data_IF_435816294848
#
_entry.id   IF_435816294848
#
_cell.length_a   1.000
_cell.length_b   1.000
_cell.length_c   1.000
_cell.angle_alpha   90.00
_cell.angle_beta   90.00
_cell.angle_gamma   90.00
#
_symmetry.space_group_name_H-M   'P 1'
#
loop_
_entity.id
_entity.type
_entity.pdbx_description
1 polymer ?
#
# COMPACT_ATOMS: atom_id res chain seq x y z
N UNK A 1 -42.00 51.32 -10.50
CA UNK A 1 -41.46 52.35 -9.69
C UNK A 1 -40.64 51.12 -8.78
N UNK A 2 -39.45 50.69 -8.76
CA UNK A 2 -38.56 49.84 -8.02
C UNK A 2 -37.59 50.85 -6.66
N UNK A 3 -38.57 50.37 -5.76
CA UNK A 3 -37.91 51.27 -4.36
C UNK A 3 -35.98 50.73 -4.30
N UNK A 4 -35.35 52.06 -4.41
CA UNK A 4 -33.70 51.38 -4.23
C UNK A 4 -33.93 50.75 -2.60
N UNK A 5 -32.51 49.64 -2.78
CA UNK A 5 -32.53 49.13 -1.63
C UNK A 5 -31.51 50.11 -1.03
N UNK A 6 -32.13 49.89 0.76
CA UNK A 6 -31.13 50.97 1.62
C UNK A 6 -30.07 50.41 1.76
N UNK A 7 -28.87 51.63 1.24
CA UNK A 7 -27.69 51.75 1.94
C UNK A 7 -27.49 51.07 3.56
N UNK A 8 -27.35 50.01 3.44
CA UNK A 8 -26.88 49.43 4.70
C UNK A 8 -25.24 50.54 5.05
N UNK A 9 -25.88 51.54 5.95
CA UNK A 9 -24.53 52.18 6.48
C UNK A 9 -23.62 51.25 7.14
N UNK A 10 -22.93 51.02 6.82
CA UNK A 10 -21.67 50.15 6.98
C UNK A 10 -20.99 51.24 8.67
N UNK A 11 -22.09 51.06 9.71
CA UNK A 11 -21.45 51.94 10.69
C UNK A 11 -20.79 50.94 11.96
N UNK A 12 -19.42 50.43 11.11
CA UNK A 12 -18.53 49.42 11.78
C UNK A 12 -17.46 49.99 12.81
N UNK A 13 -17.85 49.66 14.23
CA UNK A 13 -16.89 49.49 14.69
C UNK A 13 -15.64 48.90 14.00
N UNK A 14 -14.26 49.39 13.77
CA UNK A 14 -13.40 48.55 13.37
C UNK A 14 -13.36 46.47 13.80
N UNK A 15 -13.59 45.93 12.96
CA UNK A 15 -13.64 44.60 12.88
C UNK A 15 -12.84 44.31 13.26
N UNK A 16 -12.31 43.58 14.44
CA UNK A 16 -10.91 42.69 13.86
C UNK A 16 -10.74 41.86 12.68
N UNK A 17 -11.46 41.67 11.82
CA UNK A 17 -11.77 41.22 10.90
C UNK A 17 -10.84 42.03 9.34
N UNK A 18 -11.41 43.37 9.48
CA UNK A 18 -11.03 44.36 8.86
C UNK A 18 -9.23 44.32 8.84
N UNK A 19 -9.01 44.83 10.21
CA UNK A 19 -7.15 44.70 10.61
C UNK A 19 -6.75 43.94 10.22
N UNK A 20 -7.37 42.70 10.26
CA UNK A 20 -6.77 41.14 10.17
C UNK A 20 -6.51 41.61 8.39
N UNK A 21 -7.19 42.12 7.61
CA UNK A 21 -7.30 41.63 6.37
C UNK A 21 -6.28 42.76 5.64
N UNK A 22 -5.99 44.26 6.07
CA UNK A 22 -5.13 44.97 6.21
C UNK A 22 -3.83 44.69 6.32
N UNK A 23 -3.25 43.72 7.24
CA UNK A 23 -2.78 43.25 7.80
C UNK A 23 -1.75 42.26 7.00
N UNK A 24 -2.80 41.26 5.78
CA UNK A 24 -2.27 40.30 4.99
C UNK A 24 -1.82 41.40 3.65
N UNK A 25 -2.80 42.45 3.63
CA UNK A 25 -2.58 42.70 2.40
C UNK A 25 -1.05 44.08 2.21
N UNK A 26 -1.03 44.33 3.70
CA UNK A 26 0.76 45.08 3.66
C UNK A 26 1.63 44.37 3.55
N UNK A 27 1.68 42.45 3.96
CA UNK A 27 2.68 41.76 3.51
C UNK A 27 2.27 40.41 3.07
N UNK A 28 1.69 40.36 2.04
CA UNK A 28 1.12 39.34 1.13
C UNK A 28 2.13 37.79 0.74
N UNK A 29 3.26 38.28 1.02
CA UNK A 29 4.25 37.58 0.13
C UNK A 29 4.76 36.50 1.73
N UNK A 30 4.46 37.31 3.07
CA UNK A 30 5.06 36.73 4.41
C UNK A 30 3.61 36.19 4.74
N UNK A 31 2.28 36.54 4.91
CA UNK A 31 1.55 35.69 4.90
C UNK A 31 1.12 33.83 3.67
N UNK A 32 1.51 34.29 2.64
CA UNK A 32 1.72 33.05 1.30
C UNK A 32 2.68 32.45 2.19
N UNK A 33 4.40 32.91 2.24
CA UNK A 33 5.36 32.16 2.96
C UNK A 33 4.52 31.14 4.24
N UNK A 34 4.50 31.81 5.06
CA UNK A 34 3.39 31.51 6.48
C UNK A 34 2.65 30.15 6.22
N UNK A 35 1.99 30.56 4.56
CA UNK A 35 1.17 29.22 5.03
C UNK A 35 1.62 28.42 4.08
N UNK A 36 2.57 28.29 3.39
CA UNK A 36 3.25 27.49 2.27
C UNK A 36 4.31 26.37 3.18
N UNK A 37 4.65 27.20 4.53
CA UNK A 37 5.61 26.59 5.54
C UNK A 37 4.63 25.94 6.21
N UNK A 38 3.61 25.94 6.82
CA UNK A 38 2.52 25.23 7.62
C UNK A 38 1.67 24.36 6.39
N UNK A 39 1.79 24.26 5.35
CA UNK A 39 1.00 23.32 4.14
C UNK A 39 2.31 21.94 4.31
N UNK A 40 3.60 22.39 4.10
CA UNK A 40 4.21 21.73 4.17
C UNK A 40 4.96 20.88 4.87
N UNK A 41 4.92 21.09 6.46
CA UNK A 41 4.75 20.92 7.67
C UNK A 41 3.96 19.58 7.89
N UNK A 42 2.75 20.55 7.28
CA UNK A 42 1.33 19.12 7.41
C UNK A 42 1.64 18.35 6.16
N UNK A 43 1.91 18.24 5.01
CA UNK A 43 2.69 16.96 4.15
C UNK A 43 3.59 16.31 4.79
N UNK A 44 4.41 16.89 5.94
CA UNK A 44 5.73 15.87 6.07
C UNK A 44 5.21 13.95 6.40
N UNK A 45 3.55 14.26 7.32
CA UNK A 45 3.83 13.51 7.55
C UNK A 45 2.81 12.28 6.54
N UNK A 46 2.68 12.58 5.03
CA UNK A 46 1.61 12.49 4.35
C UNK A 46 2.85 11.31 3.75
N UNK A 47 3.88 11.93 3.76
CA UNK A 47 5.03 11.09 2.59
C UNK A 47 5.82 9.77 3.23
N UNK A 48 5.25 9.62 4.65
CA UNK A 48 5.02 8.01 5.59
C UNK A 48 4.04 7.98 5.34
N UNK A 49 2.70 7.81 4.68
CA UNK A 49 1.80 7.18 4.45
C UNK A 49 1.80 6.08 3.86
N UNK A 50 2.25 4.79 4.15
CA UNK A 50 2.17 3.94 3.56
C UNK A 50 0.57 3.16 2.84
N UNK A 51 0.15 3.45 1.55
CA UNK A 51 -1.05 2.66 0.84
C UNK A 51 -1.22 1.40 1.03
N UNK A 52 -1.32 0.94 2.03
CA UNK A 52 -1.51 -0.69 1.66
C UNK A 52 -3.07 -1.17 1.66
N UNK A 53 -3.43 -2.09 1.09
CA UNK A 53 -4.64 -2.77 1.13
C UNK A 53 -5.18 -3.48 2.34
N UNK A 54 -5.91 -2.56 3.09
CA UNK A 54 -6.25 -3.35 4.19
C UNK A 54 -7.12 -4.46 4.31
N UNK A 55 -6.77 -5.68 4.72
CA UNK A 55 -7.85 -6.81 4.80
C UNK A 55 -7.93 -7.03 6.54
N UNK A 56 -8.59 -8.20 6.45
CA UNK A 56 -9.69 -8.25 7.76
C UNK A 56 -8.76 -8.15 8.97
N UNK A 57 -7.30 -8.18 8.91
CA UNK A 57 -6.71 -8.24 9.67
C UNK A 57 -6.23 -6.80 10.46
N UNK A 58 -6.87 -5.65 9.91
CA UNK A 58 -7.02 -4.90 10.46
C UNK A 58 -8.19 -4.26 11.25
N UNK A 59 -9.13 -5.13 11.07
CA UNK A 59 -10.51 -5.05 11.93
C UNK A 59 -10.81 -5.00 13.28
N UNK A 60 -11.58 -3.98 13.79
CA UNK A 60 -11.54 -3.91 15.11
C UNK A 60 -11.59 -5.43 15.91
N UNK A 61 -11.01 -5.76 17.14
CA UNK A 61 -11.04 -6.99 18.28
C UNK A 61 -12.70 -7.69 18.24
N UNK A 62 -12.93 -8.51 18.06
CA UNK A 62 -14.19 -9.22 17.98
C UNK A 62 -15.19 -8.77 17.26
N UNK A 63 -14.60 -8.38 16.08
CA UNK A 63 -15.46 -8.40 14.84
C UNK A 63 -15.24 -10.19 14.68
N UNK A 64 -16.37 -10.83 13.91
CA UNK A 64 -16.52 -12.19 13.38
C UNK A 64 -15.57 -12.33 12.32
N UNK A 65 -15.07 -11.37 11.38
CA UNK A 65 -14.22 -11.07 10.02
C UNK A 65 -12.69 -11.57 10.84
N UNK A 66 -12.43 -10.49 11.42
CA UNK A 66 -11.04 -10.57 12.91
C UNK A 66 -10.88 -11.77 13.22
N UNK A 67 -11.89 -12.72 13.64
CA UNK A 67 -12.19 -14.07 14.61
C UNK A 67 -11.88 -15.13 13.22
N UNK A 68 -12.30 -15.05 12.42
CA UNK A 68 -11.98 -15.76 10.96
C UNK A 68 -10.52 -15.63 10.68
N UNK A 69 -9.55 -14.20 10.70
CA UNK A 69 -8.69 -14.03 10.34
C UNK A 69 -7.51 -14.93 11.10
N UNK A 70 -8.27 -14.44 12.59
CA UNK A 70 -7.18 -14.88 13.10
C UNK A 70 -7.21 -16.38 13.01
N UNK A 71 -8.32 -16.82 13.07
CA UNK A 71 -8.62 -18.55 13.65
C UNK A 71 -8.01 -18.86 12.30
N UNK A 72 -7.63 -18.96 11.03
CA UNK A 72 -7.27 -19.26 10.03
C UNK A 72 -5.67 -19.00 10.01
N UNK A 73 -4.81 -17.84 10.35
CA UNK A 73 -3.86 -17.85 10.63
C UNK A 73 -2.91 -18.25 11.90
N UNK A 74 -4.11 -19.27 12.72
CA UNK A 74 -3.31 -19.84 13.93
C UNK A 74 -3.64 -21.88 13.18
N UNK A 75 -4.29 -21.37 12.24
CA UNK A 75 -4.55 -23.22 11.61
C UNK A 75 -3.33 -23.44 10.82
N UNK A 76 -3.30 -22.44 9.60
CA UNK A 76 -2.09 -22.15 8.21
C UNK A 76 -1.42 -21.91 8.31
N UNK A 77 -1.21 -20.49 9.56
CA UNK A 77 0.03 -19.72 9.04
C UNK A 77 -0.70 -18.26 8.89
N UNK A 78 0.29 -17.63 9.16
CA UNK A 78 -0.52 -16.24 8.99
C UNK A 78 -0.30 -15.66 7.82
N UNK A 79 0.74 -15.86 6.70
CA UNK A 79 0.15 -16.15 5.23
C UNK A 79 -0.37 -16.64 4.64
N UNK A 80 -1.34 -17.86 5.02
CA UNK A 80 -2.92 -18.12 4.59
C UNK A 80 -3.92 -17.12 3.89
N UNK A 81 -3.91 -15.81 4.92
CA UNK A 81 -4.75 -15.12 4.43
C UNK A 81 -4.30 -13.99 3.26
N UNK A 82 -2.64 -14.22 2.79
CA UNK A 82 -2.36 -13.18 1.68
C UNK A 82 -1.75 -13.96 0.75
N UNK A 83 -2.53 -15.60 0.38
CA UNK A 83 -1.88 -16.08 -0.72
C UNK A 83 -1.97 -15.23 -2.48
N UNK A 84 -0.83 -15.50 -2.65
CA UNK A 84 -0.99 -14.83 -4.69
C UNK A 84 -0.88 -15.34 -5.64
N UNK A 85 -1.14 -15.01 -6.41
CA UNK A 85 -1.02 -16.28 -7.53
C UNK A 85 0.48 -15.50 -8.53
N UNK A 86 0.97 -16.72 -8.88
CA UNK A 86 2.45 -16.66 -9.57
C UNK A 86 1.48 -16.98 -11.13
N UNK A 87 2.26 -15.71 -12.12
CA UNK A 87 1.08 -16.12 -13.58
C UNK A 87 2.82 -16.11 -14.40
N UNK A 88 2.72 -17.30 -14.92
CA UNK A 88 3.91 -17.51 -15.99
C UNK A 88 3.76 -17.91 -17.44
N UNK A 89 4.10 -17.05 -18.31
CA UNK A 89 3.86 -16.67 -19.63
C UNK A 89 4.89 -17.29 -20.39
N UNK A 90 5.24 -18.10 -20.72
CA UNK A 90 6.00 -19.06 -21.31
C UNK A 90 6.13 -17.92 -23.32
N UNK A 91 7.27 -17.82 -23.40
CA UNK A 91 6.94 -17.02 -25.34
C UNK A 91 7.01 -17.62 -25.91
N UNK A 92 7.33 -19.63 -25.78
CA UNK A 92 7.03 -20.15 -26.38
C UNK A 92 6.57 -21.60 -26.25
N UNK A 93 5.45 -22.65 -26.83
CA UNK A 93 4.70 -23.01 -25.68
C UNK A 93 5.55 -24.31 -25.61
N UNK A 94 6.58 -24.59 -26.36
CA UNK A 94 7.65 -25.66 -26.39
C UNK A 94 8.59 -25.49 -25.19
N UNK A 95 8.66 -24.31 -24.45
CA UNK A 95 9.28 -24.01 -23.29
C UNK A 95 8.46 -23.89 -22.00
N UNK A 96 6.84 -24.36 -21.83
CA UNK A 96 6.58 -24.40 -21.13
C UNK A 96 6.58 -25.06 -19.98
N UNK A 97 6.79 -25.96 -20.49
CA UNK A 97 7.08 -27.37 -18.75
C UNK A 97 8.90 -26.44 -18.63
N UNK A 98 9.64 -26.47 -19.24
CA UNK A 98 11.05 -26.57 -18.81
C UNK A 98 11.18 -25.43 -17.99
N UNK A 99 10.14 -24.04 -18.38
CA UNK A 99 9.83 -22.73 -17.68
C UNK A 99 9.35 -22.88 -16.30
N UNK A 100 8.31 -23.46 -16.32
CA UNK A 100 7.66 -24.30 -15.21
C UNK A 100 8.23 -24.98 -14.19
N UNK A 101 9.11 -25.42 -14.61
CA UNK A 101 10.32 -26.64 -13.43
C UNK A 101 11.51 -25.85 -13.09
N UNK A 102 11.51 -24.42 -13.50
CA UNK A 102 12.69 -23.61 -13.12
C UNK A 102 11.78 -22.63 -12.54
N UNK A 103 11.02 -22.12 -12.46
CA UNK A 103 10.33 -21.39 -11.69
C UNK A 103 9.40 -21.93 -10.72
N UNK A 104 9.35 -23.06 -10.61
CA UNK A 104 8.90 -24.05 -9.29
C UNK A 104 10.13 -24.27 -8.51
N UNK A 105 11.01 -24.87 -9.03
CA UNK A 105 12.64 -24.58 -7.94
C UNK A 105 13.40 -23.32 -7.80
N UNK A 106 12.65 -21.95 -8.57
CA UNK A 106 12.68 -20.46 -7.72
C UNK A 106 12.49 -20.58 -6.57
N UNK A 107 10.85 -20.69 -6.65
CA UNK A 107 10.22 -20.93 -5.80
C UNK A 107 10.06 -21.40 -4.67
N UNK A 108 10.79 -22.64 -4.66
CA UNK A 108 10.92 -23.57 -3.39
C UNK A 108 12.44 -22.90 -2.56
N UNK A 109 13.01 -22.38 -3.47
CA UNK A 109 14.50 -21.73 -2.80
C UNK A 109 14.31 -20.57 -2.48
N UNK A 110 13.27 -20.06 -2.71
CA UNK A 110 13.10 -18.41 -2.64
C UNK A 110 12.42 -18.18 -0.67
N UNK A 111 13.45 -16.95 -0.10
CA UNK A 111 13.15 -17.09 1.93
C UNK A 111 11.69 -16.30 1.48
N UNK A 112 10.68 -16.21 2.67
CA UNK A 112 9.40 -16.12 2.61
C UNK A 112 8.50 -16.52 2.24
N UNK A 113 8.55 -17.62 1.23
CA UNK A 113 7.51 -18.38 0.72
C UNK A 113 7.39 -19.77 1.51
N UNK A 114 6.45 -19.90 2.08
CA UNK A 114 6.01 -21.06 3.20
C UNK A 114 5.47 -22.32 2.17
N UNK A 115 4.54 -22.07 1.09
CA UNK A 115 4.08 -23.27 -0.04
C UNK A 115 3.89 -22.57 -1.28
N UNK A 116 4.20 -23.48 -2.09
CA UNK A 116 4.08 -23.03 -3.60
C UNK A 116 3.02 -24.52 -4.57
N UNK A 117 2.17 -24.17 -4.71
CA UNK A 117 1.64 -25.17 -5.43
C UNK A 117 2.23 -25.89 -6.88
N UNK A 118 2.12 -27.06 -6.97
CA UNK A 118 2.60 -27.14 -8.26
C UNK A 118 2.28 -26.34 -10.19
N UNK A 119 3.08 -25.70 -10.72
CA UNK A 119 2.34 -25.07 -11.69
C UNK A 119 1.79 -25.85 -12.68
N UNK A 120 0.11 -24.84 -12.85
CA UNK A 120 -0.79 -26.10 -13.72
C UNK A 120 -1.38 -24.85 -14.81
N UNK A 121 -1.46 -25.78 -15.97
CA UNK A 121 -1.50 -25.20 -17.02
C UNK A 121 -3.04 -24.46 -17.36
N UNK A 122 -3.14 -23.14 -17.60
CA UNK A 122 -4.60 -22.71 -18.09
C UNK A 122 -5.46 -23.59 -18.97
N UNK A 123 -6.50 -23.30 -19.07
CA UNK A 123 -7.01 -24.26 -19.91
C UNK A 123 -6.81 -24.19 -21.97
N UNK A 124 -6.14 -22.79 -21.84
CA UNK A 124 -5.75 -22.55 -23.18
C UNK A 124 -4.04 -22.99 -23.19
N UNK A 125 -3.93 -23.65 -22.21
CA UNK A 125 -2.29 -24.19 -22.32
C UNK A 125 -1.26 -23.35 -22.43
N UNK A 126 -1.45 -21.85 -22.54
CA UNK A 126 -0.49 -20.82 -23.02
C UNK A 126 0.26 -20.63 -22.13
N UNK A 127 -0.67 -20.54 -20.54
CA UNK A 127 -0.04 -19.57 -19.08
C UNK A 127 -0.05 -20.54 -18.28
N UNK A 128 0.93 -21.04 -17.20
CA UNK A 128 1.19 -21.31 -16.44
C UNK A 128 1.18 -20.90 -14.99
N UNK A 129 0.01 -21.49 -14.01
CA UNK A 129 -0.25 -21.11 -12.83
C UNK A 129 0.54 -21.59 -11.70
N UNK A 130 0.79 -20.62 -10.43
CA UNK A 130 0.59 -21.38 -9.08
C UNK A 130 0.54 -20.54 -8.10
N UNK A 131 0.24 -21.18 -7.15
CA UNK A 131 -0.61 -20.16 -5.89
C UNK A 131 0.88 -20.30 -4.51
N UNK A 132 0.91 -19.75 -4.48
CA UNK A 132 2.09 -19.07 -3.28
C UNK A 132 1.51 -18.30 -2.34
N UNK A 133 1.84 -19.42 -0.81
CA UNK A 133 1.59 -19.39 0.37
C UNK A 133 3.00 -18.19 1.07
N UNK A 134 3.17 -17.31 1.48
CA UNK A 134 3.99 -16.76 1.80
C UNK A 134 4.23 -16.79 3.71
N UNK A 135 5.10 -17.00 3.78
CA UNK A 135 5.27 -17.21 5.23
C UNK A 135 4.85 -16.18 6.30
N UNK A 136 4.77 -15.09 5.88
CA UNK A 136 4.40 -13.74 6.99
C UNK A 136 3.09 -13.35 6.21
N UNK A 137 1.93 -12.38 7.22
CA UNK A 137 0.51 -11.72 6.81
C UNK A 137 0.95 -10.89 5.32
N UNK A 138 0.38 -10.67 4.99
CA UNK A 138 -0.57 -10.10 3.70
C UNK A 138 0.13 -8.19 3.70
N UNK A 139 -0.24 -7.90 5.29
CA UNK A 139 0.39 -6.18 5.25
C UNK A 139 2.19 -6.30 5.69
N UNK A 140 2.75 -7.63 5.85
CA UNK A 140 3.88 -7.74 6.74
C UNK A 140 5.20 -7.13 5.48
N UNK A 141 5.51 -6.27 5.64
CA UNK A 141 7.39 -6.05 4.40
C UNK A 141 7.68 -6.87 4.00
N UNK A 142 7.93 -7.89 5.17
CA UNK A 142 8.58 -9.02 4.38
C UNK A 142 7.72 -9.40 3.05
N UNK A 143 6.48 -9.75 2.83
CA UNK A 143 5.35 -10.31 1.76
C UNK A 143 5.86 -8.95 0.55
N UNK A 144 6.17 -7.48 1.24
CA UNK A 144 5.87 -6.62 -0.08
C UNK A 144 7.10 -6.75 -0.23
N UNK A 145 8.50 -6.99 0.01
CA UNK A 145 9.39 -7.12 0.02
C UNK A 145 9.73 -8.27 -1.22
N UNK A 146 8.94 -9.65 -1.10
CA UNK A 146 9.10 -10.87 -1.25
C UNK A 146 7.96 -10.85 -2.69
N UNK A 147 7.21 -9.73 -3.02
CA UNK A 147 6.22 -8.97 -4.36
C UNK A 147 7.38 -8.65 -5.50
N UNK A 148 7.92 -7.71 -4.41
CA UNK A 148 9.24 -7.05 -4.99
C UNK A 148 10.25 -7.85 -6.09
N UNK A 149 10.56 -9.12 -5.23
CA UNK A 149 11.74 -9.70 -5.59
C UNK A 149 10.97 -10.65 -6.71
N UNK A 150 9.86 -10.97 -7.31
CA UNK A 150 8.83 -11.99 -8.31
C UNK A 150 10.28 -11.66 -9.56
N UNK A 151 10.28 -13.02 -10.19
CA UNK A 151 11.25 -13.32 -10.56
C UNK A 151 11.37 -12.36 -12.41
N UNK A 152 9.95 -11.81 -12.86
CA UNK A 152 10.00 -10.96 -13.79
C UNK A 152 10.69 -9.48 -13.72
N UNK A 153 11.94 -9.19 -12.87
CA UNK A 153 12.71 -8.51 -13.20
C UNK A 153 13.88 -8.78 -12.12
N UNK A 154 15.01 -9.55 -13.14
CA UNK A 154 16.23 -10.35 -12.97
C UNK A 154 17.22 -9.36 -11.64
N UNK A 155 16.54 -8.78 -10.17
CA UNK A 155 17.39 -7.84 -9.63
C UNK A 155 17.60 -9.31 -8.48
N UNK A 156 18.88 -9.66 -8.06
CA UNK A 156 18.94 -11.03 -7.40
C UNK A 156 18.45 -10.34 -5.93
N UNK A 157 17.47 -11.06 -5.19
CA UNK A 157 17.02 -10.80 -4.15
C UNK A 157 17.97 -10.73 -3.27
N UNK A 158 18.72 -9.54 -2.22
CA UNK A 158 19.43 -9.40 -1.55
C UNK A 158 19.17 -10.12 -0.25
N UNK A 159 20.27 -10.87 0.05
CA UNK A 159 19.95 -11.29 1.95
C UNK A 159 19.12 -10.83 2.77
N UNK A 160 17.76 -10.91 3.34
CA UNK A 160 17.22 -10.14 4.02
C UNK A 160 18.02 -9.68 5.46
N UNK A 161 18.35 -8.36 5.73
CA UNK A 161 18.81 -7.92 6.69
C UNK A 161 18.13 -8.07 7.16
N UNK A 162 18.69 -8.80 8.77
CA UNK A 162 18.42 -9.01 9.85
C UNK A 162 17.70 -7.82 10.65
N UNK A 163 16.70 -7.85 10.71
CA UNK A 163 16.13 -6.39 11.72
C UNK A 163 16.31 -7.45 13.34
N UNK A 164 16.97 -6.82 14.00
CA UNK A 164 17.41 -7.13 14.88
C UNK A 164 16.40 -6.16 15.85
N UNK A 165 15.26 -6.66 16.45
CA UNK A 165 14.41 -6.52 17.52
C UNK A 165 15.08 -5.32 18.74
N UNK A 166 15.18 -4.90 19.20
CA UNK A 166 15.84 -4.15 20.63
C UNK A 166 14.37 -5.16 21.38
N UNK A 167 15.29 -5.09 22.40
CA UNK A 167 14.35 -5.89 23.47
C UNK A 167 13.66 -4.77 24.32
#
# INVERSE_FOLDING_TARGET
MRKPAAEQSADGGESGWHRYVVRIDRHPWRWLGGGVLVAAVLAVPAFSLELGHIDEGADPAGSTTREAYDAISAGFGPGANGQFTVVVVPRDASQASSRGQSVQQALAKTSGVASATPLTPSKDGVILLSTVTPTTGPQDAATDELLGCAPTRCRPCSPARRVTSPA
#
